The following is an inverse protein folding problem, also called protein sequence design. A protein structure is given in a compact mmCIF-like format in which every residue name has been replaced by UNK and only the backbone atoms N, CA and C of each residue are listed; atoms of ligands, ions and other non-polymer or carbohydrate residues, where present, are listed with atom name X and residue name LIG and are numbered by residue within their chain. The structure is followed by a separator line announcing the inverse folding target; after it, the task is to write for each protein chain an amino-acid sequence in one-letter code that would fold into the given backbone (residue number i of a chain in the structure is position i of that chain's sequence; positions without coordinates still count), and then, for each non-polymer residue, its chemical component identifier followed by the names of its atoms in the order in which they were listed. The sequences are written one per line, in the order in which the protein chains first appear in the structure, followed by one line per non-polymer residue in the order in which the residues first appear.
data_IF_468896862150
#
_entry.id   IF_468896862150
#
_cell.length_a   1.000
_cell.length_b   1.000
_cell.length_c   1.000
_cell.angle_alpha   90.00
_cell.angle_beta   90.00
_cell.angle_gamma   90.00
#
_symmetry.space_group_name_H-M   'P 1'
#
loop_
_entity.id
_entity.type
_entity.pdbx_description
1 polymer ?
#
# COMPACT_ATOMS: atom_id res chain seq x y z
N UNK A 1 -22.06 -2.47 -6.82
CA UNK A 1 -20.85 -3.30 -7.47
C UNK A 1 -19.97 -1.90 -7.31
N UNK A 2 -19.68 -0.67 -7.73
CA UNK A 2 -18.91 0.63 -7.91
C UNK A 2 -18.21 0.49 -7.00
N UNK A 3 -18.95 0.40 -5.78
CA UNK A 3 -18.10 0.48 -4.30
C UNK A 3 -16.79 -0.50 -4.34
N UNK A 4 -17.48 -1.47 -4.77
CA UNK A 4 -16.60 -2.92 -4.29
C UNK A 4 -15.75 -3.05 -5.24
N UNK A 5 -15.62 -2.10 -6.66
CA UNK A 5 -14.54 -1.80 -7.64
C UNK A 5 -13.92 -1.07 -7.49
N UNK A 6 -14.03 0.07 -6.67
CA UNK A 6 -13.02 1.39 -5.82
C UNK A 6 -12.15 0.87 -5.06
N UNK A 7 -12.81 -0.13 -4.39
CA UNK A 7 -12.45 -1.10 -2.85
C UNK A 7 -10.98 -2.02 -3.35
N UNK A 8 -11.46 -2.46 -4.17
CA UNK A 8 -10.16 -3.55 -5.00
C UNK A 8 -9.24 -2.80 -5.23
N UNK A 9 -9.61 -1.68 -6.30
CA UNK A 9 -8.24 -1.50 -6.80
C UNK A 9 -7.80 -0.62 -5.72
N UNK A 10 -7.98 0.11 -4.91
CA UNK A 10 -7.07 0.60 -3.67
C UNK A 10 -6.44 -0.17 -2.88
N UNK A 11 -6.73 -1.68 -2.63
CA UNK A 11 -5.99 -2.79 -1.68
C UNK A 11 -5.37 -3.04 -2.49
N UNK A 12 -5.50 -3.24 -3.97
CA UNK A 12 -4.42 -4.05 -5.22
C UNK A 12 -3.30 -2.64 -5.77
N UNK A 13 -3.13 -1.59 -5.11
CA UNK A 13 -2.36 -0.72 -5.83
C UNK A 13 -1.09 -1.02 -5.77
N UNK A 14 -0.65 -1.75 -4.30
CA UNK A 14 0.71 -1.85 -4.49
C UNK A 14 1.26 -2.94 -5.13
N UNK A 15 0.60 -4.10 -5.28
CA UNK A 15 0.97 -5.55 -6.56
C UNK A 15 0.98 -5.34 -8.22
N UNK A 16 -0.03 -3.99 -8.44
CA UNK A 16 -0.31 -3.55 -9.64
C UNK A 16 1.21 -2.95 -9.76
N UNK A 17 1.46 -1.56 -9.34
CA UNK A 17 2.50 -1.19 -9.40
C UNK A 17 4.06 -2.32 -9.60
N UNK A 18 4.36 -3.49 -8.63
CA UNK A 18 5.35 -3.50 -8.51
C UNK A 18 5.41 -4.92 -10.26
N UNK A 19 4.62 -5.61 -10.48
CA UNK A 19 4.25 -6.17 -11.42
C UNK A 19 3.91 -5.92 -12.87
N UNK A 20 3.08 -4.15 -12.81
CA UNK A 20 3.30 -3.95 -14.38
C UNK A 20 4.26 -3.06 -15.00
N UNK A 21 4.69 -2.21 -13.95
CA UNK A 21 5.30 -0.96 -14.08
C UNK A 21 7.08 -0.96 -13.44
N UNK A 22 7.02 -1.56 -12.51
CA UNK A 22 7.93 -1.57 -11.17
C UNK A 22 8.41 0.23 -10.84
N UNK A 23 7.49 0.57 -10.43
CA UNK A 23 7.50 1.93 -10.38
C UNK A 23 7.80 3.00 -11.64
N UNK A 24 7.99 2.35 -12.98
CA UNK A 24 8.74 3.37 -14.07
C UNK A 24 7.12 4.04 -14.28
N UNK A 25 7.36 5.01 -15.09
CA UNK A 25 6.73 6.23 -15.69
C UNK A 25 5.10 6.97 -14.81
N UNK A 26 6.90 7.27 -13.43
CA UNK A 26 5.79 8.04 -12.91
C UNK A 26 4.78 7.68 -11.70
N UNK A 27 4.60 5.74 -11.61
CA UNK A 27 3.95 4.90 -11.36
C UNK A 27 4.27 4.54 -9.44
N UNK A 28 5.67 5.15 -9.28
CA UNK A 28 6.32 4.49 -8.26
C UNK A 28 5.30 5.43 -6.73
N UNK A 29 5.29 3.69 -5.82
CA UNK A 29 4.81 4.10 -4.78
C UNK A 29 5.74 3.87 -3.63
N UNK A 30 5.45 3.96 -2.11
CA UNK A 30 6.15 4.01 -1.01
C UNK A 30 7.13 2.43 -0.95
N UNK A 31 5.89 1.96 -0.96
CA UNK A 31 5.93 0.57 -1.03
C UNK A 31 6.90 -0.26 -1.88
N UNK A 32 6.69 0.07 -3.29
CA UNK A 32 7.46 -0.27 -4.22
C UNK A 32 9.16 0.09 -4.16
N UNK A 33 9.22 1.19 -3.80
CA UNK A 33 10.12 1.98 -3.08
C UNK A 33 11.20 0.77 -2.03
N UNK A 34 10.66 0.73 -0.87
CA UNK A 34 11.02 0.03 0.46
C UNK A 34 11.26 -1.27 -0.29
N UNK A 35 10.85 -2.23 -1.33
CA UNK A 35 10.73 -3.44 -1.72
C UNK A 35 11.93 -3.61 -2.49
N UNK A 36 11.80 -2.32 -3.70
CA UNK A 36 13.65 -2.14 -4.33
C UNK A 36 14.73 -2.62 -3.53
N UNK A 37 14.27 -1.08 -2.20
CA UNK A 37 15.72 -1.06 -1.62
C UNK A 37 16.04 -2.17 -0.12
N UNK A 38 14.99 -2.87 0.04
CA UNK A 38 15.17 -4.08 0.75
C UNK A 38 15.57 -5.52 -0.03
N UNK A 39 15.12 -5.63 -1.29
CA UNK A 39 15.20 -6.90 -1.50
C UNK A 39 16.17 -7.11 -3.18
N UNK A 40 16.13 -5.87 -3.74
CA UNK A 40 17.17 -5.71 -5.35
C UNK A 40 18.37 -4.84 -5.13
N UNK A 41 18.19 -3.80 -4.72
CA UNK A 41 19.10 -3.05 -4.42
C UNK A 41 20.47 -3.66 -3.61
N UNK A 42 20.65 -4.56 -3.17
CA UNK A 42 21.86 -4.71 -2.49
C UNK A 42 21.80 -4.94 -1.31
N UNK A 43 20.62 -4.91 -1.00
CA UNK A 43 20.64 -4.91 0.84
C UNK A 43 20.73 -3.99 1.51
N UNK A 44 20.09 -2.82 0.81
CA UNK A 44 20.42 -1.30 2.09
C UNK A 44 18.89 -1.66 2.71
N UNK A 45 18.94 -2.41 4.05
CA UNK A 45 17.91 -2.73 5.23
C UNK A 45 17.72 -1.29 5.80
N UNK A 46 18.75 -0.55 6.07
CA UNK A 46 19.11 0.50 6.75
C UNK A 46 17.68 1.60 5.95
N UNK A 47 17.42 1.46 4.37
CA UNK A 47 17.07 3.07 4.13
C UNK A 47 15.40 1.99 3.50
N UNK A 48 15.92 1.22 3.42
CA UNK A 48 14.12 0.12 3.47
C UNK A 48 13.57 0.06 4.55
N UNK A 49 14.20 0.13 6.08
CA UNK A 49 13.50 -0.08 6.99
C UNK A 49 12.94 1.71 7.46
N UNK A 50 13.45 2.51 6.83
CA UNK A 50 13.07 4.21 7.44
C UNK A 50 12.34 4.32 6.40
N UNK A 51 11.57 3.92 5.12
CA UNK A 51 10.17 3.78 4.59
C UNK A 51 9.22 2.89 5.48
N UNK A 52 9.71 1.55 5.98
CA UNK A 52 8.70 1.01 6.62
C UNK A 52 7.70 1.56 7.95
N UNK A 53 9.04 2.25 8.30
CA UNK A 53 8.78 3.16 9.78
C UNK A 53 7.44 4.31 9.53
N UNK A 54 7.78 4.97 8.08
CA UNK A 54 6.88 5.69 7.44
C UNK A 54 5.19 5.45 7.06
N UNK A 55 5.57 4.03 6.92
CA UNK A 55 4.41 3.33 6.38
C UNK A 55 3.26 2.76 8.00
N UNK A 56 4.01 2.65 9.01
CA UNK A 56 3.47 2.54 10.08
C UNK A 56 2.56 3.54 10.62
N UNK A 57 2.98 5.01 9.78
CA UNK A 57 1.63 5.99 9.66
C UNK A 57 0.47 6.37 9.50
N UNK A 58 0.39 5.10 8.29
CA UNK A 58 -0.79 4.98 7.51
C UNK A 58 -1.62 4.05 8.74
N UNK A 59 -1.13 3.06 9.60
CA UNK A 59 -1.96 2.25 10.57
C UNK A 59 -3.32 3.23 10.85
N UNK A 60 -3.13 4.22 11.70
CA UNK A 60 -3.91 4.79 12.36
C UNK A 60 -5.56 4.95 11.09
N UNK A 61 -4.84 5.31 10.36
CA UNK A 61 -6.12 5.73 8.84
C UNK A 61 -6.93 4.77 8.16
N UNK A 62 -6.13 3.57 8.35
CA UNK A 62 -6.58 2.29 8.45
C UNK A 62 -7.37 1.45 9.21
N UNK A 63 -7.15 1.50 10.49
CA UNK A 63 -8.02 1.17 11.68
C UNK A 63 -9.46 2.18 11.82
N UNK A 64 -9.31 3.38 11.26
CA UNK A 64 -10.39 4.16 11.43
C UNK A 64 -11.16 3.56 10.08
N UNK A 65 -10.47 3.82 9.16
CA UNK A 65 -11.36 3.20 7.80
C UNK A 65 -12.01 1.42 7.79
N UNK A 66 -11.51 0.63 8.14
CA UNK A 66 -12.14 -0.35 8.72
C UNK A 66 -13.21 -0.53 9.56
N UNK A 67 -13.11 0.68 10.61
CA UNK A 67 -14.20 0.38 11.50
C UNK A 67 -15.30 1.15 11.18
N UNK A 68 -15.06 2.33 9.75
CA UNK A 68 -16.22 2.83 9.39
C UNK A 68 -17.25 2.00 8.63
N UNK A 69 -16.10 0.99 7.64
CA UNK A 69 -16.73 -0.10 6.81
C UNK A 69 -17.26 -1.27 7.43
N UNK A 70 -16.91 -1.15 8.73
CA UNK A 70 -17.57 -2.28 9.64
C UNK A 70 -19.39 -1.90 10.34
N UNK A 71 -18.79 -0.64 10.06
CA UNK A 71 -20.40 -0.14 10.19
C UNK A 71 -21.31 0.10 9.58
N UNK A 72 -21.10 0.43 8.26
CA UNK A 72 -21.46 0.34 7.08
C UNK A 72 -22.19 -0.75 6.92
N UNK A 73 -21.35 -1.83 6.77
CA UNK A 73 -21.91 -3.68 6.57
C UNK A 73 -22.67 -4.17 7.44
N UNK A 74 -22.73 -3.30 8.77
CA UNK A 74 -23.35 -3.98 9.92
C UNK A 74 -24.67 -3.28 10.49
N UNK A 75 -24.85 -2.24 9.37
CA UNK A 75 -25.84 -1.94 9.18
C UNK A 75 -27.27 -2.22 7.74
N UNK A 76 -26.92 -3.72 7.12
CA UNK A 76 -27.82 -4.33 6.61
C UNK A 76 -28.39 -5.64 7.10
#
# INVERSE_FOLDING_TARGET
VVWTTITILVLKVFDIVLTMTNGQWNSQVLANLMFDWMFRGGGDFGRGATIAIIMIAVIPIMVWNIRQANKETGGH
#
